data_IF_815419366004
#
_entry.id   IF_815419366004
#
_cell.length_a   1.000
_cell.length_b   1.000
_cell.length_c   1.000
_cell.angle_alpha   90.00
_cell.angle_beta   90.00
_cell.angle_gamma   90.00
#
_symmetry.space_group_name_H-M   'P 1'
#
loop_
_entity.id
_entity.type
_entity.pdbx_description
1 polymer ?
#
# COMPACT_ATOMS: atom_id res chain seq x y z
N UNK A 1 10.75 1.10 -21.94
CA UNK A 1 11.59 2.69 -21.24
C UNK A 1 10.22 3.93 -21.95
N UNK A 2 10.01 4.12 -22.94
CA UNK A 2 8.84 5.01 -23.45
C UNK A 2 7.91 5.53 -22.49
N UNK A 3 7.13 4.54 -21.38
CA UNK A 3 5.94 5.11 -20.55
C UNK A 3 6.46 5.39 -19.33
N UNK A 4 7.90 5.01 -18.89
CA UNK A 4 8.48 4.86 -17.85
C UNK A 4 8.41 6.59 -17.43
N UNK A 5 9.14 7.03 -18.65
CA UNK A 5 9.72 8.61 -18.36
C UNK A 5 8.56 9.86 -18.55
N UNK A 6 7.34 9.03 -19.02
CA UNK A 6 6.08 10.08 -19.28
C UNK A 6 5.44 10.39 -17.45
N UNK A 7 5.78 9.33 -16.75
CA UNK A 7 5.12 9.44 -15.60
C UNK A 7 6.08 9.76 -14.74
N UNK A 8 7.48 9.99 -14.53
CA UNK A 8 8.59 10.56 -13.86
C UNK A 8 8.64 11.99 -13.76
N UNK A 9 7.52 12.77 -14.13
CA UNK A 9 7.69 14.11 -14.25
C UNK A 9 6.28 14.48 -13.35
N UNK A 10 5.69 13.80 -12.88
CA UNK A 10 4.76 13.59 -11.54
C UNK A 10 5.51 13.90 -9.87
N UNK A 11 6.24 13.16 -9.95
CA UNK A 11 6.93 13.64 -8.64
C UNK A 11 6.93 14.76 -8.18
N UNK A 12 7.56 15.65 -9.07
CA UNK A 12 7.72 17.55 -8.34
C UNK A 12 6.22 18.21 -8.27
N UNK A 13 5.40 17.43 -8.98
CA UNK A 13 3.53 17.68 -8.90
C UNK A 13 2.87 17.43 -7.25
N UNK A 14 3.15 15.62 -7.17
CA UNK A 14 2.87 14.92 -5.75
C UNK A 14 3.57 15.75 -4.72
N UNK A 15 4.39 15.76 -4.74
CA UNK A 15 5.02 16.68 -3.73
C UNK A 15 4.46 18.14 -3.21
N UNK A 16 4.03 18.74 -4.70
CA UNK A 16 3.16 20.04 -4.23
C UNK A 16 2.12 20.14 -4.04
N UNK A 17 1.23 18.93 -4.65
CA UNK A 17 -0.05 18.07 -4.32
C UNK A 17 -0.22 18.10 -2.82
N UNK A 18 0.29 17.61 -2.26
CA UNK A 18 0.93 17.24 -0.81
C UNK A 18 0.75 18.75 0.09
N UNK A 19 0.82 20.45 -0.87
CA UNK A 19 0.31 21.07 0.05
C UNK A 19 -1.06 21.89 -0.36
N UNK A 20 -1.61 21.39 -1.31
CA UNK A 20 -2.80 22.04 -1.29
C UNK A 20 -4.23 21.73 -1.28
N UNK A 21 -4.93 21.42 0.04
CA UNK A 21 -6.14 20.50 -0.06
C UNK A 21 -7.25 20.52 -1.34
N UNK A 22 -7.67 21.53 -2.11
CA UNK A 22 -8.25 21.60 -3.31
C UNK A 22 -7.46 21.15 -4.85
N UNK A 23 -6.50 20.87 -4.71
CA UNK A 23 -5.89 20.42 -6.20
C UNK A 23 -6.04 18.54 -5.50
N UNK A 24 -5.83 18.35 -4.42
CA UNK A 24 -5.90 17.03 -3.86
C UNK A 24 -7.48 16.23 -3.75
N UNK A 25 -8.31 16.47 -3.42
CA UNK A 25 -9.63 16.21 -4.25
C UNK A 25 -9.74 15.99 -5.91
N UNK A 26 -9.15 17.05 -6.51
CA UNK A 26 -9.11 16.93 -8.03
C UNK A 26 -8.79 15.98 -8.31
N UNK A 27 -7.80 15.98 -8.05
CA UNK A 27 -6.32 14.62 -8.90
C UNK A 27 -6.64 12.84 -7.98
N UNK A 28 -7.17 12.76 -6.92
CA UNK A 28 -7.00 11.28 -6.26
C UNK A 28 -8.70 11.10 -6.95
N UNK A 29 -8.09 10.04 -8.29
CA UNK A 29 -9.64 9.98 -8.66
C UNK A 29 -9.90 8.41 -9.04
N UNK A 30 -10.26 7.77 -9.48
CA UNK A 30 -10.70 6.40 -9.93
C UNK A 30 -8.84 6.40 -11.61
N UNK A 31 -9.12 6.96 -11.85
CA UNK A 31 -7.97 6.70 -13.17
C UNK A 31 -6.26 7.03 -12.00
N UNK A 32 -6.18 7.76 -11.33
CA UNK A 32 -4.89 8.18 -10.48
C UNK A 32 -5.11 7.11 -9.46
N UNK A 33 -5.58 6.65 -9.32
CA UNK A 33 -5.53 5.21 -8.34
C UNK A 33 -5.43 3.97 -8.80
N UNK A 34 -5.74 3.98 -9.94
CA UNK A 34 -5.49 2.78 -10.92
C UNK A 34 -4.18 2.43 -11.62
N UNK A 35 -3.67 4.25 -11.95
CA UNK A 35 -2.57 4.17 -12.29
C UNK A 35 -1.93 3.86 -11.55
N UNK A 36 -1.58 4.48 -10.45
CA UNK A 36 -1.19 3.93 -9.09
C UNK A 36 -0.50 2.34 -8.75
N UNK A 37 -2.01 1.81 -8.90
CA UNK A 37 -1.68 -0.07 -8.73
C UNK A 37 -1.17 -0.46 -9.11
N UNK A 38 -0.86 -0.27 -10.93
CA UNK A 38 -0.37 -0.65 -11.97
C UNK A 38 1.29 -0.22 -11.72
N UNK A 39 1.82 0.74 -11.49
CA UNK A 39 2.49 1.21 -11.32
C UNK A 39 3.44 0.47 -9.80
N UNK A 40 2.68 0.15 -8.63
CA UNK A 40 3.00 -0.80 -7.36
C UNK A 40 3.19 -2.07 -7.92
N UNK A 41 2.44 -2.85 -8.85
CA UNK A 41 2.77 -3.72 -9.64
C UNK A 41 3.77 -3.78 -10.62
N UNK A 42 4.46 -2.80 -11.10
CA UNK A 42 5.78 -2.71 -11.72
C UNK A 42 6.36 -3.13 -10.34
N UNK A 43 6.84 -2.07 -9.48
CA UNK A 43 7.88 -2.24 -8.62
C UNK A 43 7.81 -3.78 -8.09
N UNK A 44 6.50 -3.80 -7.85
CA UNK A 44 6.60 -5.55 -7.16
C UNK A 44 7.35 -6.58 -7.90
N UNK A 45 6.86 -6.44 -8.82
CA UNK A 45 8.16 -7.26 -10.09
C UNK A 45 9.33 -6.90 -10.54
N UNK A 46 9.64 -5.79 -10.09
CA UNK A 46 11.09 -5.17 -10.41
C UNK A 46 11.91 -6.04 -8.90
N UNK A 47 10.99 -5.78 -7.90
CA UNK A 47 11.58 -6.73 -6.35
C UNK A 47 11.76 -7.74 -6.86
N UNK A 48 11.20 -8.65 -7.14
CA UNK A 48 10.71 -10.20 -7.18
C UNK A 48 11.79 -10.15 -8.30
N UNK A 49 12.85 -9.01 -9.60
CA UNK A 49 13.49 -9.73 -10.21
C UNK A 49 12.89 -10.04 -11.52
N UNK A 50 11.77 -9.88 -11.51
CA UNK A 50 10.99 -10.33 -12.82
C UNK A 50 11.16 -9.48 -14.06
N UNK A 51 11.44 -8.15 -13.71
CA UNK A 51 11.53 -7.44 -15.19
C UNK A 51 13.16 -6.86 -15.34
N UNK A 52 13.69 -6.90 -16.13
CA UNK A 52 14.80 -5.87 -16.49
C UNK A 52 14.83 -4.41 -17.26
N UNK A 53 14.93 -3.28 -15.95
CA UNK A 53 15.31 -2.04 -16.41
C UNK A 53 16.11 -1.66 -17.34
N UNK A 54 16.19 -0.74 -18.15
CA UNK A 54 17.87 -0.40 -18.86
C UNK A 54 18.75 0.44 -17.51
N UNK A 55 19.71 0.28 -17.66
CA UNK A 55 21.00 0.80 -16.77
C UNK A 55 20.81 2.43 -15.80
N UNK A 56 19.79 3.19 -16.43
CA UNK A 56 19.71 5.00 -16.47
C UNK A 56 19.20 4.95 -15.13
N UNK A 57 18.18 4.04 -14.37
CA UNK A 57 17.33 4.39 -13.17
C UNK A 57 17.33 3.33 -12.62
N UNK A 58 17.77 3.77 -11.40
CA UNK A 58 18.07 2.32 -10.38
C UNK A 58 16.31 2.01 -9.77
N UNK A 59 16.19 0.25 -9.27
CA UNK A 59 14.72 -0.10 -9.62
C UNK A 59 14.41 0.17 -8.03
N UNK A 60 15.61 0.96 -7.10
CA UNK A 60 15.72 0.93 -6.03
C UNK A 60 14.23 2.72 -5.31
N UNK A 61 15.19 3.69 -6.58
CA UNK A 61 14.46 4.77 -7.07
C UNK A 61 13.19 5.06 -7.24
N UNK A 62 12.86 3.87 -7.77
CA UNK A 62 11.23 4.10 -8.69
C UNK A 62 10.65 3.14 -7.84
N UNK A 63 10.67 2.27 -6.48
CA UNK A 63 9.97 1.87 -6.02
C UNK A 63 9.99 2.71 -4.65
N UNK A 64 11.00 3.49 -4.08
CA UNK A 64 10.97 4.37 -3.44
C UNK A 64 10.21 5.50 -3.85
N UNK A 65 10.08 5.84 -4.67
CA UNK A 65 9.16 7.22 -5.36
C UNK A 65 7.41 6.78 -5.64
N UNK A 66 7.62 5.63 -5.99
CA UNK A 66 5.69 4.91 -6.15
C UNK A 66 5.28 4.36 -4.54
N UNK A 67 6.40 4.24 -3.38
CA UNK A 67 6.34 3.85 -2.01
C UNK A 67 5.31 5.20 -1.66
N UNK A 68 6.34 6.38 -2.15
CA UNK A 68 6.35 7.97 -1.37
C UNK A 68 5.01 8.49 -1.79
N UNK A 69 4.36 8.44 -3.31
CA UNK A 69 2.94 8.75 -3.39
C UNK A 69 1.97 7.68 -3.01
N UNK A 70 2.17 6.83 -2.61
CA UNK A 70 1.15 5.76 -1.44
C UNK A 70 1.22 6.34 -0.10
N UNK A 71 2.38 6.73 0.36
CA UNK A 71 2.20 7.18 1.94
C UNK A 71 1.50 8.23 1.88
N UNK A 72 1.60 9.15 0.85
CA UNK A 72 0.60 10.69 0.49
C UNK A 72 -0.59 10.26 0.77
N UNK A 73 -1.12 8.95 0.46
CA UNK A 73 -2.81 8.89 0.37
C UNK A 73 -3.07 8.36 2.21
N UNK A 74 -2.04 7.98 2.70
CA UNK A 74 -2.34 7.44 4.15
C UNK A 74 -2.44 8.16 5.20
N UNK A 75 -1.57 9.76 5.04
CA UNK A 75 -1.75 10.66 5.24
C UNK A 75 -2.34 11.76 5.15
N UNK A 76 -3.31 11.34 3.72
CA UNK A 76 -4.31 12.47 3.66
C UNK A 76 -5.77 11.35 3.90
N UNK A 77 -6.12 10.30 4.24
CA UNK A 77 -7.36 9.31 4.09
C UNK A 77 -8.66 10.10 3.67
N UNK A 78 -9.05 11.14 3.84
CA UNK A 78 -10.35 11.79 3.30
C UNK A 78 -9.99 11.96 1.61
N UNK A 79 -8.82 11.69 0.76
CA UNK A 79 -8.86 11.21 -0.13
C UNK A 79 -9.24 9.90 -1.11
N UNK A 80 -9.59 9.27 0.20
CA UNK A 80 -9.75 7.50 -0.40
C UNK A 80 -11.46 7.38 -0.40
N UNK A 81 -11.90 8.39 0.11
CA UNK A 81 -13.76 8.79 0.55
C UNK A 81 -14.12 8.44 -0.89
N UNK A 82 -15.25 7.26 -1.08
CA UNK A 82 -15.69 7.10 -2.69
C UNK A 82 -14.93 5.63 -2.96
N UNK A 83 -13.38 5.57 -3.12
CA UNK A 83 -12.73 4.70 -3.72
C UNK A 83 -12.52 3.66 -3.04
N UNK A 84 -12.91 3.41 -1.88
CA UNK A 84 -12.52 1.93 -1.02
C UNK A 84 -12.23 0.84 -1.99
N UNK A 85 -13.32 0.43 -2.99
CA UNK A 85 -12.98 -0.76 -3.99
C UNK A 85 -11.52 -0.84 -4.39
N UNK A 86 -11.12 0.77 -5.06
CA UNK A 86 -10.30 0.32 -5.84
C UNK A 86 -9.22 0.43 -5.30
N UNK A 87 -8.82 1.38 -4.28
CA UNK A 87 -7.73 1.08 -3.14
C UNK A 87 -7.75 -0.36 -2.84
N UNK A 88 -8.99 -1.18 -2.38
CA UNK A 88 -8.72 -2.49 -2.33
C UNK A 88 -8.69 -3.84 -2.93
N UNK A 89 -8.81 -3.12 -3.87
CA UNK A 89 -8.57 -4.06 -5.53
C UNK A 89 -7.60 -4.09 -5.94
N UNK A 90 -6.98 -2.58 -6.21
CA UNK A 90 -5.58 -2.51 -6.96
C UNK A 90 -4.61 -1.82 -6.34
N UNK A 91 -4.14 -1.55 -5.10
CA UNK A 91 -3.22 -0.84 -3.94
C UNK A 91 -2.70 -1.89 -3.11
N UNK A 92 -3.98 -2.61 -2.60
CA UNK A 92 -3.36 -3.42 -1.37
C UNK A 92 -2.63 -4.79 -2.14
N UNK A 93 -2.97 -5.27 -3.23
CA UNK A 93 -2.63 -6.68 -3.65
C UNK A 93 -0.87 -6.12 -3.92
N UNK A 94 -0.53 -5.11 -4.72
CA UNK A 94 1.19 -5.03 -4.91
C UNK A 94 1.22 -4.73 -3.84
N UNK A 95 1.03 -4.11 -2.87
CA UNK A 95 2.01 -3.40 -1.58
C UNK A 95 1.70 -4.61 -0.61
N UNK A 96 0.71 -5.50 -0.70
CA UNK A 96 1.01 -7.09 0.13
C UNK A 96 2.38 -7.81 -0.48
N UNK A 97 2.45 -7.42 -1.57
CA UNK A 97 3.60 -8.29 -2.42
C UNK A 97 5.03 -7.63 -1.89
N UNK A 98 4.97 -6.54 -1.99
CA UNK A 98 6.07 -5.43 -1.54
C UNK A 98 6.47 -5.52 0.23
N UNK A 99 5.42 -6.45 1.08
CA UNK A 99 5.42 -6.81 2.26
C UNK A 99 6.70 -7.83 2.11
N UNK A 100 6.72 -8.62 1.06
CA UNK A 100 7.47 -9.63 1.15
C UNK A 100 9.04 -9.18 0.76
N UNK A 101 9.35 -8.19 0.22
CA UNK A 101 10.54 -7.58 -0.01
C UNK A 101 11.67 -8.14 0.88
N UNK A 102 12.87 -8.29 0.10
CA UNK A 102 14.53 -8.19 0.83
C UNK A 102 14.84 -7.29 0.80
N UNK A 103 14.32 -5.89 0.71
CA UNK A 103 14.87 -4.87 0.95
C UNK A 103 14.09 -4.29 2.54
N UNK A 104 14.62 -4.17 3.48
CA UNK A 104 14.21 -3.64 4.52
C UNK A 104 13.14 -2.58 4.67
N UNK A 105 14.01 -1.81 3.65
CA UNK A 105 12.69 -0.42 4.20
C UNK A 105 11.70 -0.26 3.36
N UNK A 106 12.15 -1.06 1.96
CA UNK A 106 10.64 -1.23 1.29
C UNK A 106 9.40 -2.31 2.07
N UNK A 107 10.01 -3.06 2.40
CA UNK A 107 9.11 -4.02 2.98
C UNK A 107 8.34 -2.95 4.26
N UNK A 108 8.91 -2.77 5.11
CA UNK A 108 8.45 -2.05 6.79
C UNK A 108 7.30 -0.78 5.78
N UNK A 109 8.11 -0.04 4.37
CA UNK A 109 7.24 0.84 4.31
C UNK A 109 6.02 0.50 3.36
N UNK A 110 6.35 -0.44 3.02
CA UNK A 110 4.85 -1.29 2.50
C UNK A 110 3.96 -1.63 3.57
N UNK A 111 4.27 -2.19 4.72
CA UNK A 111 3.67 -2.83 5.66
C UNK A 111 3.42 -1.52 6.65
N UNK A 112 3.80 -0.52 6.86
CA UNK A 112 2.43 0.72 7.14
C UNK A 112 2.04 1.13 6.19
N UNK A 113 1.92 1.10 5.16
CA UNK A 113 0.88 1.51 4.32
C UNK A 113 -0.05 0.82 3.72
N UNK A 114 -0.27 -0.40 3.66
CA UNK A 114 -0.56 -1.23 3.87
C UNK A 114 -2.02 -1.38 5.19
N UNK A 115 -0.84 -1.69 6.14
CA UNK A 115 -1.43 -1.34 7.62
C UNK A 115 -2.68 0.10 8.12
N UNK A 116 -1.94 1.19 7.13
CA UNK A 116 -2.56 2.44 7.63
C UNK A 116 -4.16 2.39 6.81
N UNK A 117 -3.84 1.99 4.99
CA UNK A 117 -4.89 1.98 4.26
C UNK A 117 -5.89 0.87 4.86
N UNK A 118 -5.58 -0.29 5.41
CA UNK A 118 -6.80 -1.17 5.50
C UNK A 118 -7.43 -0.50 6.60
N UNK A 119 -6.87 0.00 7.87
CA UNK A 119 -7.23 0.65 9.14
C UNK A 119 -8.36 1.41 8.66
N UNK A 120 -8.16 2.57 7.83
CA UNK A 120 -8.62 3.15 7.45
C UNK A 120 -10.37 3.32 6.21
N UNK A 121 -10.19 1.78 5.49
CA UNK A 121 -11.00 1.66 4.85
C UNK A 121 -11.91 0.72 5.95
N UNK A 122 -11.38 -0.31 7.16
CA UNK A 122 -12.28 -0.96 7.43
C UNK A 122 -13.04 0.05 8.81
N UNK A 123 -12.61 1.40 9.11
CA UNK A 123 -12.88 2.45 9.93
C UNK A 123 -14.04 2.65 9.29
N UNK A 124 -14.19 3.09 7.86
CA UNK A 124 -15.42 3.68 6.99
C UNK A 124 -16.42 2.56 7.02
N UNK A 125 -16.19 1.39 7.19
CA UNK A 125 -16.87 0.60 6.79
C UNK A 125 -17.53 0.25 5.07
N UNK A 126 -16.32 0.58 4.80
CA UNK A 126 -16.69 0.58 3.24
C UNK A 126 -15.89 -0.83 2.75
N UNK A 127 -16.52 -1.35 2.02
CA UNK A 127 -16.05 -2.48 1.14
C UNK A 127 -15.08 -3.61 1.98
N UNK A 128 -15.25 -3.86 3.25
CA UNK A 128 -14.88 -4.63 4.05
C UNK A 128 -14.42 -5.98 4.05
N UNK A 129 -14.90 -6.18 3.22
CA UNK A 129 -15.20 -8.00 2.41
C UNK A 129 -14.01 -8.14 1.37
N UNK A 130 -13.51 -7.04 0.69
CA UNK A 130 -12.28 -7.16 0.11
C UNK A 130 -10.68 -6.49 0.68
N UNK A 131 -11.20 -5.63 1.72
CA UNK A 131 -10.21 -5.64 2.64
C UNK A 131 -10.02 -7.15 3.56
N UNK A 132 -10.96 -7.67 3.85
CA UNK A 132 -10.50 -8.42 4.67
C UNK A 132 -10.20 -9.75 3.73
N UNK A 133 -10.46 -9.64 2.42
CA UNK A 133 -9.66 -11.00 1.50
C UNK A 133 -8.21 -10.42 1.31
N UNK A 134 -7.98 -9.20 1.55
CA UNK A 134 -6.45 -8.75 1.32
C UNK A 134 -5.97 -9.02 2.92
N UNK A 135 -6.61 -8.60 3.39
CA UNK A 135 -5.68 -9.55 5.10
C UNK A 135 -5.60 -10.70 4.96
N UNK A 136 -6.70 -11.79 4.86
CA UNK A 136 -6.47 -12.61 4.96
C UNK A 136 -5.52 -14.03 4.08
N UNK A 137 -5.74 -12.79 2.65
CA UNK A 137 -4.68 -13.58 1.56
C UNK A 137 -3.48 -13.33 1.95
N UNK A 138 -3.14 -11.97 2.24
CA UNK A 138 -2.15 -11.32 1.91
C UNK A 138 -0.79 -11.19 3.68
N UNK A 139 -1.93 -11.05 4.53
CA UNK A 139 -0.83 -10.41 5.65
C UNK A 139 -1.11 -12.20 6.97
N UNK A 140 -2.15 -12.05 6.91
CA UNK A 140 -2.53 -13.63 7.96
C UNK A 140 -1.57 -14.94 8.01
N UNK A 141 -0.98 -15.12 6.43
CA UNK A 141 -0.23 -16.12 6.40
C UNK A 141 1.29 -16.06 6.36
N UNK A 142 1.57 -14.21 6.35
CA UNK A 142 3.02 -14.20 7.19
C UNK A 142 2.78 -13.41 8.45
N UNK A 143 1.83 -13.33 9.19
CA UNK A 143 2.08 -12.68 10.65
C UNK A 143 3.10 -12.69 11.53
N UNK A 144 3.09 -14.02 11.30
CA UNK A 144 4.66 -14.96 12.14
C UNK A 144 5.52 -14.48 11.83
N UNK A 145 5.97 -14.37 11.04
CA UNK A 145 7.38 -13.74 10.08
C UNK A 145 7.50 -12.26 10.44
N UNK A 146 6.04 -11.52 10.18
CA UNK A 146 6.38 -10.14 10.70
C UNK A 146 6.44 -10.25 11.72
N UNK A 147 6.20 -10.19 12.71
CA UNK A 147 5.72 -10.16 14.40
C UNK A 147 7.42 -10.39 14.76
N UNK A 148 8.02 -11.12 14.32
CA UNK A 148 10.08 -11.21 14.76
C UNK A 148 11.03 -10.19 13.86
N UNK A 149 10.18 -9.38 12.86
CA UNK A 149 10.87 -8.20 12.63
C UNK A 149 11.42 -6.76 13.46
N UNK A 150 12.70 -6.22 13.49
CA UNK A 150 12.62 -5.17 13.97
C UNK A 150 11.52 -4.31 13.72
N UNK A 151 11.10 -3.54 14.70
CA UNK A 151 10.56 -2.27 14.96
C UNK A 151 10.65 -1.87 13.48
N UNK A 152 9.80 -0.49 13.10
CA UNK A 152 8.21 -0.39 13.74
C UNK A 152 7.57 -1.78 12.71
N UNK A 153 8.28 -2.58 12.46
CA UNK A 153 7.05 -3.29 11.13
C UNK A 153 5.90 -4.10 11.95
N UNK A 154 6.20 -4.78 13.31
CA UNK A 154 5.39 -5.22 14.41
C UNK A 154 4.54 -4.47 14.74
N UNK A 155 4.62 -2.90 15.15
CA UNK A 155 3.52 -2.12 15.66
C UNK A 155 2.33 -1.92 14.23
N UNK A 156 3.04 -1.70 13.00
CA UNK A 156 2.25 -1.94 12.24
C UNK A 156 1.12 -2.83 12.19
N UNK A 157 1.72 -4.34 12.10
CA UNK A 157 0.81 -5.03 11.90
C UNK A 157 -0.37 -5.45 13.36
N UNK A 158 0.40 -5.13 14.24
CA UNK A 158 -0.53 -5.08 15.47
C UNK A 158 -1.60 -4.23 15.86
N UNK A 159 -1.03 -3.07 15.28
CA UNK A 159 -2.39 -2.24 14.94
C UNK A 159 -3.90 -2.55 13.82
N UNK A 160 -3.16 -2.51 12.84
CA UNK A 160 -4.00 -3.41 11.94
C UNK A 160 -4.61 -5.05 12.33
N UNK A 161 -3.89 -5.54 12.73
CA UNK A 161 -4.90 -7.08 13.75
C UNK A 161 -5.81 -6.33 14.70
N UNK A 162 -5.67 -5.40 15.37
CA UNK A 162 -6.71 -4.95 15.97
C UNK A 162 -7.71 -4.41 15.18
N UNK A 163 -7.43 -3.28 14.35
CA UNK A 163 -8.39 -2.80 13.67
C UNK A 163 -9.67 -3.67 12.73
N UNK A 164 -8.87 -4.98 12.42
CA UNK A 164 -9.07 -5.89 11.92
C UNK A 164 -10.43 -6.69 12.33
N UNK A 165 -9.80 -7.17 13.82
CA UNK A 165 -10.90 -8.05 14.91
C UNK A 165 -12.08 -7.28 15.26
N UNK A 166 -11.73 -5.77 15.65
CA UNK A 166 -12.99 -4.71 15.61
C UNK A 166 -13.96 -4.89 14.90
N UNK A 167 -13.71 -4.72 13.40
CA UNK A 167 -14.47 -4.77 11.87
C UNK A 167 -15.26 -6.41 12.03
N UNK A 168 -14.26 -6.96 11.93
CA UNK A 168 -14.63 -8.31 12.07
C UNK A 168 -14.55 -9.60 12.81
N UNK A 169 -15.53 -9.32 13.96
CA UNK A 169 -15.43 -9.90 15.74
C UNK A 169 -14.66 -11.65 15.29
N UNK A 170 -15.19 -12.36 14.40
CA UNK A 170 -14.91 -14.16 13.83
C UNK A 170 -13.85 -13.89 13.56
N UNK A 171 -13.21 -12.55 13.08
CA UNK A 171 -11.65 -12.58 12.68
C UNK A 171 -10.40 -12.82 14.14
N UNK A 172 -11.43 -12.66 15.47
CA UNK A 172 -10.81 -12.69 16.65
C UNK A 172 -10.43 -14.63 16.80
N UNK A 173 -11.26 -14.92 16.37
CA UNK A 173 -10.30 -16.86 16.62
C UNK A 173 -8.94 -16.74 15.61
N UNK A 174 -8.38 -16.20 14.39
CA UNK A 174 -7.86 -16.66 13.75
C UNK A 174 -6.23 -15.52 14.28
N UNK A 175 -6.54 -14.56 14.46
CA UNK A 175 -5.50 -14.01 15.40
C UNK A 175 -4.96 -14.47 16.38
N UNK A 176 -5.86 -15.36 16.94
CA UNK A 176 -5.87 -16.01 18.41
C UNK A 176 -4.51 -17.57 18.59
N UNK A 177 -4.60 -18.04 16.75
CA UNK A 177 -3.92 -18.78 16.44
C UNK A 177 -2.13 -18.62 15.97
N UNK A 178 -1.91 -17.25 16.25
CA UNK A 178 -0.38 -16.88 15.66
C UNK A 178 -0.04 -16.10 16.80
#
# INVERSE_FOLDING_TARGET
>A
AKQLRQWLPLTSVLAQLSGSPALRSRIVQAPFLSFLGQLLSHCQALDCHKTVVEPAVSHEEVITTALTIAESLVLHPNLLVGCGELVAKQLLPPLGGLIGSSVVETRVVAMKIFAEMCCHLLAQDIESESVAAAIDDLIIPQSESLLLEAEPAPCFLLKLLGSYCEAKPSAAAIVQLA
#
